data_IF_044104652932
#
_entry.id   IF_044104652932
#
_cell.length_a   1.000
_cell.length_b   1.000
_cell.length_c   1.000
_cell.angle_alpha   90.00
_cell.angle_beta   90.00
_cell.angle_gamma   90.00
#
_symmetry.space_group_name_H-M   'P 1'
#
loop_
_entity.id
_entity.type
_entity.pdbx_description
1 polymer ?
#
# COMPACT_ATOMS: atom_id res chain seq x y z
N UNK A 1 -27.35 -7.81 -9.76
CA UNK A 1 -28.14 -7.09 -10.13
C UNK A 1 -29.25 -6.98 -8.58
N UNK A 2 -29.03 -6.40 -7.74
CA UNK A 2 -30.30 -6.34 -6.82
C UNK A 2 -31.01 -4.92 -6.98
N UNK A 3 -32.39 -5.85 -7.44
CA UNK A 3 -33.17 -4.30 -7.38
C UNK A 3 -33.31 -3.18 -5.94
N UNK A 4 -32.88 -1.96 -5.99
CA UNK A 4 -33.23 -0.82 -5.56
C UNK A 4 -34.71 -0.72 -5.38
N UNK A 5 -35.54 -0.73 -5.16
CA UNK A 5 -36.48 -0.47 -5.42
C UNK A 5 -37.23 0.53 -3.90
N UNK A 6 -36.20 2.03 -3.92
CA UNK A 6 -36.95 2.76 -3.36
C UNK A 6 -37.96 3.07 -3.96
N UNK A 7 -39.21 2.78 -3.58
CA UNK A 7 -40.25 2.93 -3.29
C UNK A 7 -40.10 4.88 -3.28
N UNK A 8 -40.64 5.84 -4.43
CA UNK A 8 -40.42 7.06 -3.78
C UNK A 8 -42.13 7.21 -3.34
N UNK A 9 -42.21 7.39 -2.36
CA UNK A 9 -44.09 7.89 -1.75
C UNK A 9 -44.25 9.35 -2.56
N UNK A 10 -44.96 9.11 -3.43
CA UNK A 10 -45.35 10.99 -3.78
C UNK A 10 -45.91 11.94 -2.84
N UNK A 11 -45.22 11.91 -1.97
CA UNK A 11 -44.96 13.22 -0.79
C UNK A 11 -46.11 14.06 -1.06
N UNK A 12 -47.11 14.66 -2.78
CA UNK A 12 -47.99 15.22 -2.66
C UNK A 12 -49.37 14.51 -2.50
N UNK A 13 -49.27 13.63 -2.58
CA UNK A 13 -50.72 12.60 -2.33
C UNK A 13 -50.98 12.33 -0.80
N UNK A 14 -50.20 12.85 0.40
CA UNK A 14 -50.35 12.39 1.57
C UNK A 14 -51.48 13.56 2.27
N UNK A 15 -52.09 12.65 2.91
CA UNK A 15 -53.22 13.56 3.92
C UNK A 15 -51.80 14.50 5.45
N UNK A 16 -52.13 15.71 5.60
CA UNK A 16 -51.38 16.34 6.97
C UNK A 16 -50.90 15.34 7.88
N UNK A 17 -51.18 14.44 8.33
CA UNK A 17 -51.28 13.02 9.22
C UNK A 17 -50.15 12.22 8.49
N UNK A 18 -50.25 11.90 7.43
CA UNK A 18 -49.07 11.05 6.49
C UNK A 18 -47.75 11.60 6.24
N UNK A 19 -48.36 13.05 6.04
CA UNK A 19 -46.91 13.59 6.57
C UNK A 19 -46.05 14.09 7.03
N UNK A 20 -46.70 14.51 8.47
CA UNK A 20 -46.26 14.49 9.93
C UNK A 20 -45.51 13.08 10.07
N UNK A 21 -46.32 12.22 10.05
CA UNK A 21 -46.04 10.62 10.12
C UNK A 21 -44.84 10.17 9.34
N UNK A 22 -44.76 10.71 8.29
CA UNK A 22 -43.69 9.97 7.26
C UNK A 22 -42.15 11.03 7.89
N UNK A 23 -42.37 12.34 7.85
CA UNK A 23 -41.30 13.61 8.42
C UNK A 23 -40.40 12.29 10.17
N UNK A 24 -41.91 12.16 11.21
CA UNK A 24 -41.27 11.83 12.42
C UNK A 24 -40.76 10.37 11.88
N UNK A 25 -40.82 9.58 11.07
CA UNK A 25 -39.97 8.15 10.70
C UNK A 25 -38.94 8.53 10.10
N UNK A 26 -38.47 9.38 9.19
CA UNK A 26 -37.43 9.90 8.46
C UNK A 26 -36.18 10.28 9.73
N UNK A 27 -36.80 10.60 10.56
CA UNK A 27 -36.18 11.33 11.46
C UNK A 27 -35.46 10.46 12.35
N UNK A 28 -36.40 9.26 12.84
CA UNK A 28 -36.64 8.02 13.28
C UNK A 28 -35.43 6.91 12.78
N UNK A 29 -35.23 6.95 11.86
CA UNK A 29 -34.66 6.23 10.83
C UNK A 29 -33.32 7.10 11.19
N UNK A 30 -32.80 8.47 10.51
CA UNK A 30 -31.75 9.04 10.61
C UNK A 30 -31.29 9.28 11.96
N UNK A 31 -31.97 8.89 13.38
CA UNK A 31 -30.93 8.57 14.30
C UNK A 31 -30.36 7.45 14.43
N UNK A 32 -31.48 6.32 14.33
CA UNK A 32 -31.08 5.11 14.44
C UNK A 32 -29.69 4.79 13.72
N UNK A 33 -29.16 5.37 12.08
CA UNK A 33 -28.30 5.10 11.64
C UNK A 33 -27.19 5.27 12.50
N UNK A 34 -27.05 6.58 12.62
CA UNK A 34 -26.34 7.19 14.06
C UNK A 34 -26.16 6.21 14.72
N UNK A 35 -26.43 5.82 15.73
CA UNK A 35 -26.37 4.71 16.75
C UNK A 35 -26.00 3.29 15.90
N UNK A 36 -26.15 3.30 15.01
CA UNK A 36 -25.47 2.16 14.27
C UNK A 36 -24.07 2.67 13.36
N UNK A 37 -23.76 3.51 13.51
CA UNK A 37 -22.57 3.97 13.10
C UNK A 37 -21.74 4.56 14.11
N UNK A 38 -22.06 4.94 15.62
CA UNK A 38 -21.49 4.87 16.49
C UNK A 38 -20.76 3.20 17.52
N UNK A 39 -22.24 2.01 16.74
CA UNK A 39 -21.49 0.80 17.20
C UNK A 39 -21.01 0.65 16.56
N UNK A 40 -20.26 0.88 15.28
CA UNK A 40 -19.58 0.37 14.55
C UNK A 40 -17.97 0.89 15.04
N UNK A 41 -17.92 2.34 14.99
CA UNK A 41 -16.35 2.99 15.88
C UNK A 41 -16.56 2.46 17.25
N UNK A 42 -17.64 2.18 17.69
CA UNK A 42 -16.98 1.27 19.00
C UNK A 42 -16.19 -0.07 18.71
N UNK A 43 -16.55 -0.94 17.69
CA UNK A 43 -16.12 -1.74 17.11
C UNK A 43 -14.55 -1.62 16.81
N UNK A 44 -14.61 -0.80 15.84
CA UNK A 44 -12.89 -0.41 14.64
C UNK A 44 -12.43 0.52 15.91
N UNK A 45 -12.19 0.74 17.36
CA UNK A 45 -11.82 1.29 18.25
C UNK A 45 -11.06 0.50 19.05
N UNK A 46 -12.41 -0.29 19.92
CA UNK A 46 -12.12 -1.06 21.40
C UNK A 46 -12.13 -2.36 21.00
N UNK A 47 -12.22 -2.89 19.87
CA UNK A 47 -12.26 -4.43 19.67
C UNK A 47 -10.89 -5.01 20.22
N UNK A 48 -11.03 -6.29 20.59
CA UNK A 48 -9.63 -6.78 20.42
C UNK A 48 -9.59 -8.28 19.36
N UNK A 49 -10.82 -8.46 18.88
CA UNK A 49 -10.60 -9.19 17.79
C UNK A 49 -10.53 -8.92 16.67
N UNK A 50 -9.48 -9.27 15.43
CA UNK A 50 -9.32 -9.10 14.25
C UNK A 50 -10.35 -8.76 13.32
N UNK A 51 -11.12 -10.27 13.47
CA UNK A 51 -12.31 -10.04 12.31
C UNK A 51 -13.37 -9.33 12.53
N UNK A 52 -13.77 -8.64 13.80
CA UNK A 52 -14.57 -7.70 14.50
C UNK A 52 -13.76 -6.44 13.71
N UNK A 53 -12.85 -6.21 14.28
CA UNK A 53 -12.10 -4.99 13.26
C UNK A 53 -12.28 -4.70 12.12
N UNK A 54 -11.80 -5.68 11.55
CA UNK A 54 -11.83 -6.03 10.01
C UNK A 54 -13.28 -5.80 8.97
N UNK A 55 -14.26 -6.36 10.20
CA UNK A 55 -15.71 -6.28 9.34
C UNK A 55 -16.57 -4.93 9.45
N UNK A 56 -15.70 -4.04 11.25
CA UNK A 56 -16.18 -3.16 11.04
C UNK A 56 -15.30 -2.08 9.78
N UNK A 57 -14.17 -1.87 10.24
CA UNK A 57 -13.91 -1.16 8.77
C UNK A 57 -14.31 -1.23 7.37
N UNK A 58 -14.26 -2.36 7.24
CA UNK A 58 -15.21 -2.58 5.66
C UNK A 58 -16.88 -2.09 5.81
N UNK A 59 -17.36 -1.91 6.75
CA UNK A 59 -18.75 -1.50 6.86
C UNK A 59 -18.80 0.14 6.84
N UNK A 60 -18.09 0.63 7.62
CA UNK A 60 -17.30 1.73 7.92
C UNK A 60 -16.98 2.38 6.47
N UNK A 61 -16.09 1.83 5.56
CA UNK A 61 -15.46 2.08 4.54
C UNK A 61 -16.60 2.63 3.63
N UNK A 62 -17.92 2.50 3.17
CA UNK A 62 -18.70 2.55 2.53
C UNK A 62 -19.74 3.11 3.10
N UNK A 63 -19.66 3.52 4.51
CA UNK A 63 -21.29 3.76 5.26
C UNK A 63 -21.54 5.51 4.90
N UNK A 64 -22.48 5.65 4.68
CA UNK A 64 -23.54 6.90 4.41
C UNK A 64 -24.25 7.43 5.59
N UNK A 65 -23.51 8.13 6.71
CA UNK A 65 -24.14 8.30 8.51
C UNK A 65 -25.30 9.49 7.89
N UNK A 66 -24.84 10.55 7.40
CA UNK A 66 -26.27 11.53 6.50
C UNK A 66 -27.63 10.65 5.42
N UNK A 67 -28.40 10.98 6.43
CA UNK A 67 -29.75 11.03 5.56
C UNK A 67 -30.66 12.30 5.26
N UNK A 68 -31.45 12.05 4.28
CA UNK A 68 -32.66 13.03 3.82
C UNK A 68 -33.38 13.65 4.52
N UNK A 69 -33.18 12.90 6.15
CA UNK A 69 -33.63 14.06 7.28
C UNK A 69 -33.07 14.29 8.37
N UNK A 70 -31.74 14.11 8.67
CA UNK A 70 -30.72 14.14 9.97
C UNK A 70 -29.27 14.33 9.37
N UNK A 71 -28.93 15.39 9.23
CA UNK A 71 -27.25 15.33 8.74
C UNK A 71 -26.50 15.67 10.48
N UNK A 72 -24.99 14.68 10.20
CA UNK A 72 -24.46 14.66 11.17
C UNK A 72 -23.22 15.66 11.29
N UNK A 73 -22.94 16.77 12.14
CA UNK A 73 -21.91 17.85 11.01
C UNK A 73 -20.83 17.51 11.34
N UNK A 74 -20.05 16.62 12.50
CA UNK A 74 -18.97 15.85 12.60
C UNK A 74 -18.46 14.67 12.29
N UNK A 75 -18.11 14.22 10.51
CA UNK A 75 -17.63 12.87 10.60
C UNK A 75 -16.41 12.79 9.72
N UNK A 76 -15.82 12.00 10.38
CA UNK A 76 -14.65 11.00 8.89
C UNK A 76 -15.41 10.77 7.36
N UNK A 77 -14.22 11.08 6.86
CA UNK A 77 -14.12 10.77 5.55
C UNK A 77 -14.27 8.65 5.33
N UNK A 78 -14.67 8.52 4.36
CA UNK A 78 -14.73 7.02 4.17
C UNK A 78 -13.20 6.52 3.94
N UNK A 79 -12.32 7.29 3.82
CA UNK A 79 -10.60 6.56 3.80
C UNK A 79 -10.28 6.76 5.26
N UNK A 80 -10.63 7.75 5.70
CA UNK A 80 -10.09 7.56 7.00
C UNK A 80 -10.45 6.27 8.01
N UNK A 81 -11.50 5.62 7.93
CA UNK A 81 -11.68 4.18 8.59
C UNK A 81 -10.78 3.28 7.60
N UNK A 82 -9.94 3.04 6.75
CA UNK A 82 -9.20 2.44 6.43
C UNK A 82 -7.49 3.06 6.84
N UNK A 83 -7.70 4.06 7.53
CA UNK A 83 -6.33 4.34 8.92
C UNK A 83 -6.40 4.46 9.83
N UNK A 84 -7.97 4.33 10.02
CA UNK A 84 -8.01 3.97 11.58
C UNK A 84 -7.82 2.35 11.67
N UNK A 85 -8.58 1.56 10.97
CA UNK A 85 -7.90 0.67 10.79
C UNK A 85 -6.64 -0.01 10.63
N UNK A 86 -5.51 0.25 9.76
CA UNK A 86 -4.25 -0.21 9.88
C UNK A 86 -3.47 0.47 11.40
N UNK A 87 -4.15 1.64 12.10
CA UNK A 87 -3.64 2.06 12.99
C UNK A 87 -3.95 0.97 13.92
N UNK A 88 -5.35 0.98 14.45
CA UNK A 88 -5.55 -0.14 15.54
C UNK A 88 -5.30 -1.89 15.14
N UNK A 89 -5.11 -2.46 13.83
CA UNK A 89 -4.43 -3.23 13.19
C UNK A 89 -3.24 -3.40 14.03
N UNK A 90 -1.91 -2.44 13.80
CA UNK A 90 -1.24 -2.19 14.16
C UNK A 90 -0.65 -2.24 15.74
N UNK A 91 -1.16 -1.44 15.97
CA UNK A 91 -1.18 -1.30 17.97
C UNK A 91 -1.38 -2.26 18.16
N UNK A 92 -2.44 -3.35 18.03
CA UNK A 92 -2.53 -4.74 18.78
C UNK A 92 -1.38 -6.11 18.05
N UNK A 93 -1.12 -5.66 17.41
CA UNK A 93 0.53 -6.06 17.16
C UNK A 93 1.73 -5.43 18.15
N UNK A 94 1.19 -4.13 18.74
CA UNK A 94 2.79 -3.38 19.47
C UNK A 94 3.65 -2.61 18.30
N UNK A 95 2.94 -2.06 16.73
CA UNK A 95 3.39 -1.05 16.26
C UNK A 95 2.57 -0.10 16.37
N UNK A 96 3.30 1.33 16.92
CA UNK A 96 2.59 2.48 17.30
C UNK A 96 3.53 3.36 16.45
N UNK A 97 4.45 3.05 15.78
CA UNK A 97 5.32 4.14 14.73
C UNK A 97 4.76 5.29 13.76
N UNK A 98 3.85 4.62 13.45
CA UNK A 98 2.94 5.35 12.42
C UNK A 98 1.68 6.58 13.86
N UNK A 99 1.79 7.57 13.79
CA UNK A 99 0.81 8.80 14.96
C UNK A 99 -0.15 8.90 13.66
N UNK A 100 -1.34 8.40 14.41
CA UNK A 100 -2.69 9.16 13.99
C UNK A 100 -2.86 10.24 14.22
N UNK A 101 -2.94 11.43 13.34
CA UNK A 101 -3.29 12.94 13.33
C UNK A 101 -4.53 13.22 12.61
N UNK A 102 -5.33 14.31 13.11
CA UNK A 102 -6.36 15.21 12.88
C UNK A 102 -6.00 16.76 11.92
N UNK A 103 -7.08 16.75 11.13
CA UNK A 103 -6.91 18.33 10.53
C UNK A 103 -7.95 18.76 11.19
N UNK A 104 -7.30 20.15 11.58
CA UNK A 104 -8.16 21.24 12.38
C UNK A 104 -9.62 21.72 11.74
N UNK A 105 -9.84 21.67 10.32
CA UNK A 105 -11.05 22.12 10.22
C UNK A 105 -11.88 21.00 9.41
N UNK A 106 -11.50 19.89 8.87
CA UNK A 106 -12.02 18.78 8.13
C UNK A 106 -11.57 17.61 8.67
N UNK A 107 -11.56 17.12 9.80
CA UNK A 107 -11.67 16.25 10.76
C UNK A 107 -10.19 15.22 9.77
N UNK A 108 -9.93 15.42 8.71
CA UNK A 108 -9.23 14.12 7.97
C UNK A 108 -8.22 13.41 8.87
N UNK A 109 -7.99 12.53 8.82
CA UNK A 109 -7.10 12.06 9.17
C UNK A 109 -6.05 11.22 8.51
N UNK A 110 -4.72 11.66 9.03
CA UNK A 110 -3.40 11.25 8.54
C UNK A 110 -2.38 10.70 9.75
N UNK A 111 -1.37 10.05 9.07
CA UNK A 111 -0.84 9.28 9.62
C UNK A 111 0.79 10.50 9.53
N UNK A 112 1.84 10.33 10.77
CA UNK A 112 3.13 11.26 10.40
C UNK A 112 3.71 10.07 11.46
N UNK A 113 5.41 10.08 10.93
CA UNK A 113 6.47 8.92 11.08
C UNK A 113 7.28 9.73 11.75
N UNK A 114 7.46 9.46 13.14
CA UNK A 114 8.52 10.70 14.12
C UNK A 114 9.72 9.99 13.40
N UNK A 115 9.84 9.31 12.79
CA UNK A 115 11.34 9.35 12.25
C UNK A 115 11.48 10.49 11.00
N UNK A 116 10.79 10.78 10.08
CA UNK A 116 10.83 11.36 9.09
C UNK A 116 10.29 12.73 9.80
N UNK A 117 10.50 13.99 8.92
CA UNK A 117 10.04 15.33 9.26
C UNK A 117 8.47 15.10 9.17
N UNK A 118 7.77 16.29 9.76
CA UNK A 118 6.84 16.53 9.98
C UNK A 118 5.57 16.27 8.78
N UNK A 119 6.97 17.25 7.46
CA UNK A 119 6.47 17.57 5.79
C UNK A 119 5.97 16.89 5.43
N UNK A 120 6.25 15.16 5.69
CA UNK A 120 5.69 13.63 5.27
C UNK A 120 4.55 13.28 5.87
N UNK A 121 2.74 13.34 5.14
CA UNK A 121 1.78 12.85 5.77
C UNK A 121 1.62 11.50 4.92
N UNK A 122 0.93 10.87 5.86
CA UNK A 122 0.27 9.96 4.75
C UNK A 122 -1.20 9.80 5.10
N UNK A 123 -2.00 9.47 4.02
CA UNK A 123 -3.51 9.32 4.41
C UNK A 123 -4.03 8.18 3.08
N UNK A 124 -5.01 7.45 3.00
CA UNK A 124 -5.73 7.28 2.56
C UNK A 124 -6.67 7.59 1.20
N UNK A 125 -6.65 7.35 0.58
CA UNK A 125 -7.61 8.03 -0.62
C UNK A 125 -8.56 6.73 -1.35
N UNK A 126 -9.52 6.75 -1.06
CA UNK A 126 -10.46 5.95 -2.08
C UNK A 126 -10.60 5.53 -3.72
N UNK A 127 -10.50 4.83 -3.88
CA UNK A 127 -10.54 4.13 -5.03
C UNK A 127 -11.71 4.60 -5.72
N UNK A 128 -12.26 5.52 -6.72
CA UNK A 128 -13.53 6.40 -7.43
C UNK A 128 -13.81 5.60 -8.48
N UNK A 129 -12.97 4.04 -9.09
CA UNK A 129 -13.68 3.42 -9.89
C UNK A 129 -14.30 2.02 -9.15
N UNK A 130 -15.27 1.35 -10.04
CA UNK A 130 -16.35 0.32 -9.26
C UNK A 130 -15.26 -0.84 -8.73
N UNK A 131 -14.24 -0.52 -9.20
CA UNK A 131 -13.08 -2.09 -8.29
C UNK A 131 -12.95 -2.11 -6.90
N UNK A 132 -13.43 -0.80 -5.65
CA UNK A 132 -13.40 -0.75 -4.69
C UNK A 132 -11.84 -0.24 -4.15
N UNK A 133 -12.08 -0.03 -3.01
CA UNK A 133 -10.55 -0.10 -2.09
C UNK A 133 -10.32 1.06 -2.01
N UNK A 134 -8.69 1.23 -1.71
CA UNK A 134 -8.21 2.74 -1.42
C UNK A 134 -6.94 2.37 -1.37
N UNK A 135 -6.18 3.98 -1.81
CA UNK A 135 -4.73 3.52 -1.99
C UNK A 135 -3.88 4.64 -0.88
N UNK A 136 -3.25 3.69 0.01
CA UNK A 136 -1.80 4.53 0.78
C UNK A 136 -1.15 5.70 0.22
N UNK A 137 -1.47 6.48 0.60
CA UNK A 137 -0.18 7.54 -0.47
C UNK A 137 0.12 8.55 0.55
N UNK A 138 1.65 9.15 -0.01
CA UNK A 138 2.08 10.24 0.66
C UNK A 138 1.60 11.73 0.07
N UNK A 139 1.16 12.52 0.87
CA UNK A 139 -0.07 13.44 0.36
C UNK A 139 1.31 14.52 -0.57
N UNK A 140 2.52 15.06 -0.07
CA UNK A 140 3.27 15.97 -0.72
C UNK A 140 3.75 15.36 -2.14
N UNK A 141 4.00 14.38 -2.46
CA UNK A 141 4.51 14.12 -3.95
C UNK A 141 3.30 13.21 -4.29
N UNK A 142 2.42 12.44 -3.83
CA UNK A 142 1.35 12.10 -4.35
C UNK A 142 1.36 10.23 -4.68
N UNK A 143 2.57 10.01 -4.22
CA UNK A 143 3.05 8.89 -4.22
C UNK A 143 2.32 7.56 -3.89
N UNK A 144 1.64 6.78 -4.53
CA UNK A 144 0.71 5.61 -4.31
C UNK A 144 1.28 4.53 -3.49
N UNK A 145 1.97 4.31 -1.93
CA UNK A 145 2.49 3.41 -1.80
C UNK A 145 1.88 2.10 -1.87
N UNK A 146 0.76 1.70 -1.91
CA UNK A 146 0.46 0.34 -1.94
C UNK A 146 -1.72 0.64 -2.01
N UNK A 147 -1.91 -0.30 -2.97
CA UNK A 147 -3.15 -0.31 -2.62
C UNK A 147 -3.73 -1.99 -1.68
N UNK A 148 -5.02 -1.52 -1.16
CA UNK A 148 -5.62 -2.14 -0.15
C UNK A 148 -7.23 -2.45 -0.55
N UNK A 149 -7.43 -3.77 -0.73
CA UNK A 149 -9.14 -4.06 -0.64
C UNK A 149 -9.84 -5.05 0.56
N UNK A 150 -10.50 -4.47 1.06
CA UNK A 150 -10.60 -5.00 2.59
C UNK A 150 -11.51 -6.26 2.27
N UNK A 151 -12.56 -6.04 1.44
CA UNK A 151 -13.43 -7.42 0.99
C UNK A 151 -13.00 -8.06 0.50
N UNK A 152 -11.94 -8.27 -0.91
CA UNK A 152 -11.54 -8.95 -1.42
C UNK A 152 -10.02 -9.40 -1.08
N UNK A 153 -9.82 -9.13 0.53
CA UNK A 153 -8.58 -9.03 1.12
C UNK A 153 -7.60 -9.28 0.36
N UNK A 154 -6.43 -8.58 -0.30
CA UNK A 154 -5.66 -7.56 -1.38
C UNK A 154 -5.01 -6.90 -0.68
N UNK A 155 -4.21 -7.05 -0.87
CA UNK A 155 -2.69 -5.95 -0.42
C UNK A 155 -1.49 -5.57 -1.95
N UNK A 156 -1.41 -4.81 -2.09
CA UNK A 156 -0.59 -5.02 -3.43
C UNK A 156 0.32 -3.42 -3.22
N UNK A 157 1.64 -3.80 -3.10
CA UNK A 157 2.73 -2.59 -2.93
C UNK A 157 3.34 -2.06 -4.64
N UNK A 158 3.37 -0.80 -4.27
CA UNK A 158 3.84 -0.28 -5.48
C UNK A 158 5.53 0.12 -6.05
N UNK A 159 6.34 -0.39 -6.89
CA UNK A 159 7.61 -0.62 -6.56
C UNK A 159 8.46 0.95 -7.11
N UNK A 160 6.94 1.47 -7.68
CA UNK A 160 7.74 2.97 -8.74
C UNK A 160 7.65 3.68 -7.61
N UNK A 161 6.16 4.23 -6.54
CA UNK A 161 6.17 5.15 -5.61
C UNK A 161 7.06 4.81 -4.56
N UNK A 162 7.66 3.70 -3.61
CA UNK A 162 8.81 3.15 -2.95
C UNK A 162 9.91 3.40 -3.83
N UNK A 163 10.41 3.62 -4.83
CA UNK A 163 11.31 4.25 -5.63
C UNK A 163 11.42 5.44 -5.09
N UNK A 164 10.67 6.10 -6.07
CA UNK A 164 10.37 7.52 -5.52
C UNK A 164 10.61 8.22 -4.55
N UNK A 165 9.75 8.33 -3.78
CA UNK A 165 9.62 8.27 -2.39
C UNK A 165 10.73 8.16 -1.74
N UNK A 166 11.07 7.02 -1.30
CA UNK A 166 11.77 6.58 0.00
C UNK A 166 13.56 6.60 -0.44
N UNK A 167 13.87 6.21 -2.27
CA UNK A 167 15.05 6.83 -2.70
C UNK A 167 15.33 8.37 -3.14
N UNK A 168 14.53 8.60 -3.65
CA UNK A 168 14.24 9.77 -4.69
C UNK A 168 14.19 10.54 -4.01
N UNK A 169 13.29 10.81 -3.30
CA UNK A 169 12.81 12.11 -2.27
C UNK A 169 13.00 12.33 -0.81
N UNK A 170 13.52 11.06 -0.43
CA UNK A 170 14.24 10.68 0.89
C UNK A 170 15.92 10.56 0.79
N UNK A 171 16.25 9.73 0.51
CA UNK A 171 17.92 9.03 0.68
C UNK A 171 18.33 9.84 0.12
N UNK A 172 18.32 10.07 -0.92
CA UNK A 172 19.21 11.14 -1.84
C UNK A 172 19.05 12.41 -1.58
N UNK A 173 18.20 13.11 -1.11
CA UNK A 173 17.95 14.17 -0.26
C UNK A 173 18.22 14.41 1.48
N UNK A 174 18.84 13.21 2.25
CA UNK A 174 19.71 13.02 3.33
C UNK A 174 19.24 12.28 4.00
N UNK A 175 18.00 12.12 4.02
CA UNK A 175 17.10 11.52 4.98
C UNK A 175 18.29 9.74 5.19
N UNK A 176 18.18 9.64 6.88
CA UNK A 176 19.18 8.70 6.26
C UNK A 176 18.05 7.27 6.30
N UNK A 177 19.03 6.30 6.59
CA UNK A 177 18.83 4.56 6.16
C UNK A 177 17.88 4.40 7.31
N UNK A 178 18.21 4.70 8.23
CA UNK A 178 17.54 3.66 9.35
C UNK A 178 15.91 4.15 9.88
N UNK A 179 15.94 5.76 9.54
CA UNK A 179 14.59 6.76 9.29
C UNK A 179 13.85 6.18 8.48
N UNK A 180 14.18 5.48 7.09
CA UNK A 180 13.53 5.34 6.07
C UNK A 180 13.11 3.27 6.35
N UNK A 181 14.11 2.94 7.22
CA UNK A 181 13.94 1.64 7.55
C UNK A 181 13.00 1.56 8.25
N UNK A 182 12.17 2.67 9.31
CA UNK A 182 11.66 2.73 10.30
C UNK A 182 10.37 2.54 9.72
N UNK A 183 10.18 3.52 8.81
CA UNK A 183 9.02 3.51 8.04
C UNK A 183 8.36 2.42 7.17
N UNK A 184 9.55 1.46 6.42
CA UNK A 184 9.36 0.41 6.30
C UNK A 184 8.56 -1.03 6.66
N UNK A 185 9.23 -0.93 7.55
CA UNK A 185 9.40 -1.74 8.60
C UNK A 185 7.71 -1.99 8.86
N UNK A 186 7.34 -0.56 9.02
CA UNK A 186 5.79 -0.42 9.54
C UNK A 186 4.89 -0.99 8.60
N UNK A 187 5.36 -0.64 7.48
CA UNK A 187 4.50 -0.97 5.50
C UNK A 187 4.08 -2.56 5.84
N UNK A 188 5.47 -2.98 6.08
CA UNK A 188 5.63 -4.43 5.65
C UNK A 188 5.31 -4.98 6.74
N UNK A 189 5.13 -4.86 8.20
CA UNK A 189 4.12 -5.87 8.91
C UNK A 189 2.67 -5.57 9.05
N UNK A 190 2.75 -4.14 8.66
CA UNK A 190 1.21 -4.14 8.36
C UNK A 190 1.01 -5.16 6.85
N UNK A 191 1.52 -5.79 6.23
CA UNK A 191 1.26 -6.45 5.21
C UNK A 191 1.25 -7.80 6.08
N UNK A 192 2.14 -8.41 6.75
CA UNK A 192 2.26 -9.56 7.24
C UNK A 192 0.92 -9.25 8.48
N UNK A 193 0.84 -8.53 8.95
CA UNK A 193 -0.70 -8.65 9.74
C UNK A 193 -1.85 -9.20 9.39
N UNK A 194 -2.04 -8.73 7.69
CA UNK A 194 -2.85 -8.49 7.40
C UNK A 194 -3.20 -10.32 6.59
N UNK A 195 -1.75 -10.62 6.18
CA UNK A 195 -1.73 -12.33 6.13
C UNK A 195 -1.87 -13.18 6.54
N UNK A 196 -1.18 -12.87 8.04
CA UNK A 196 -1.46 -13.98 9.32
C UNK A 196 -2.61 -13.89 10.05
N UNK A 197 -3.28 -12.83 10.53
CA UNK A 197 -4.46 -12.65 10.56
C UNK A 197 -5.76 -13.32 9.85
N UNK A 198 -5.93 -12.56 8.79
CA UNK A 198 -6.89 -12.71 7.65
C UNK A 198 -6.85 -13.17 6.61
N UNK A 199 -5.38 -13.92 6.54
CA UNK A 199 -5.33 -14.52 4.78
C UNK A 199 -5.19 -13.76 3.87
N UNK A 200 -5.25 -12.19 3.84
CA UNK A 200 -5.09 -11.63 2.56
C UNK A 200 -4.51 -11.91 1.89
N UNK A 201 -4.44 -11.82 0.27
CA UNK A 201 -3.12 -11.91 -0.67
C UNK A 201 -2.36 -10.80 -0.69
N UNK A 202 -1.15 -10.29 0.29
CA UNK A 202 -0.36 -9.50 -0.23
C UNK A 202 1.04 -9.97 -1.12
N UNK A 203 1.11 -8.71 -2.08
CA UNK A 203 2.29 -8.21 -3.02
C UNK A 203 2.90 -7.40 -2.42
N UNK A 204 3.94 -7.90 -1.58
CA UNK A 204 5.43 -7.31 -1.19
C UNK A 204 5.72 -6.16 -1.72
N UNK A 205 6.22 -6.77 -3.38
CA UNK A 205 6.54 -6.69 -4.44
C UNK A 205 8.23 -5.83 -4.16
N UNK A 206 8.53 -5.17 -4.63
CA UNK A 206 10.71 -4.90 -4.42
C UNK A 206 10.57 -4.76 -3.14
N UNK A 207 9.55 -4.63 -2.02
CA UNK A 207 10.19 -5.30 -0.47
C UNK A 207 9.74 -6.89 -0.03
N UNK A 208 9.55 -7.72 -1.50
CA UNK A 208 9.94 -9.29 -1.07
C UNK A 208 10.95 -9.73 -0.49
N UNK A 209 11.29 -10.53 0.93
CA UNK A 209 12.30 -10.82 1.07
C UNK A 209 12.48 -12.35 1.05
N UNK A 210 11.56 -13.08 0.59
CA UNK A 210 11.68 -14.36 0.16
C UNK A 210 12.73 -14.26 -1.40
N UNK A 211 13.90 -15.93 -1.17
CA UNK A 211 14.75 -16.16 -1.96
C UNK A 211 13.86 -16.87 -3.52
N UNK A 212 12.82 -17.27 -3.23
CA UNK A 212 11.77 -17.36 -4.36
C UNK A 212 11.38 -16.18 -4.82
N UNK A 213 11.59 -14.82 -4.65
CA UNK A 213 10.59 -13.51 -5.41
C UNK A 213 12.09 -13.55 -6.55
N UNK A 214 10.56 -13.20 -7.61
CA UNK A 214 11.43 -12.71 -8.80
C UNK A 214 10.87 -11.23 -9.23
N UNK A 215 11.59 -9.98 -8.79
CA UNK A 215 11.21 -8.93 -9.63
C UNK A 215 11.28 -8.58 -10.96
N UNK A 216 10.05 -8.46 -11.35
CA UNK A 216 9.89 -8.62 -12.83
C UNK A 216 10.20 -6.90 -13.46
N UNK A 217 11.32 -7.30 -14.46
CA UNK A 217 11.57 -5.97 -15.25
C UNK A 217 11.06 -5.38 -15.95
N UNK A 218 10.50 -3.94 -15.84
CA UNK A 218 9.60 -3.25 -17.32
C UNK A 218 10.06 -3.90 -18.58
N UNK A 219 11.18 -3.40 -19.00
CA UNK A 219 11.54 -4.04 -20.30
C UNK A 219 11.85 -5.85 -20.18
N UNK A 220 10.71 -6.03 -21.06
CA UNK A 220 10.90 -7.45 -21.46
C UNK A 220 12.06 -8.30 -21.77
N UNK A 221 13.05 -7.44 -22.52
CA UNK A 221 14.01 -7.69 -23.45
C UNK A 221 15.13 -6.60 -22.72
N UNK A 222 15.82 -7.24 -22.22
CA UNK A 222 16.54 -5.99 -21.59
C UNK A 222 17.92 -5.96 -22.74
N UNK A 223 18.41 -4.80 -22.91
CA UNK A 223 19.26 -3.90 -23.55
C UNK A 223 21.00 -4.98 -23.09
N UNK A 224 21.67 -5.65 -23.64
CA UNK A 224 22.57 -5.52 -23.59
C UNK A 224 23.90 -4.90 -22.74
N UNK A 225 23.89 -3.08 -23.41
CA UNK A 225 24.18 -2.07 -22.66
C UNK A 225 24.08 -2.18 -21.69
N UNK A 226 22.99 -2.93 -20.76
CA UNK A 226 22.46 -2.28 -19.08
C UNK A 226 23.13 -3.54 -18.45
N UNK A 227 23.28 -4.20 -19.05
CA UNK A 227 24.53 -5.25 -18.29
C UNK A 227 26.20 -5.18 -18.06
N UNK A 228 26.02 -4.61 -19.19
CA UNK A 228 27.91 -4.18 -19.45
C UNK A 228 28.25 -2.97 -18.36
N UNK A 229 27.07 -2.09 -18.23
CA UNK A 229 27.20 -0.72 -17.17
C UNK A 229 27.26 -1.38 -16.38
N UNK A 230 26.38 -2.25 -15.51
CA UNK A 230 25.97 -3.17 -14.33
C UNK A 230 28.25 -3.75 -13.80
N UNK A 231 28.43 -4.09 -15.01
CA UNK A 231 29.98 -4.81 -15.56
C UNK A 231 30.98 -3.92 -14.67
N UNK A 232 31.04 -2.26 -15.33
CA UNK A 232 31.67 -1.49 -15.13
C UNK A 232 31.54 -0.53 -13.73
N UNK A 233 30.46 -0.40 -13.36
CA UNK A 233 30.00 0.29 -11.98
C UNK A 233 30.80 -1.09 -10.90
N UNK A 234 30.20 -2.67 -11.04
CA UNK A 234 30.69 -3.19 -10.32
C UNK A 234 31.95 -3.09 -9.92
N UNK A 235 32.87 -3.28 -10.94
CA UNK A 235 34.43 -2.84 -11.52
C UNK A 235 34.66 -2.00 -10.06
N UNK A 236 34.81 -0.52 -10.96
CA UNK A 236 34.78 0.54 -10.18
C UNK A 236 34.59 0.47 -8.65
N UNK A 237 33.57 -0.52 -7.93
CA UNK A 237 33.49 -0.33 -6.38
C UNK A 237 33.63 -1.70 -6.02
N UNK A 238 34.91 -2.25 -6.23
CA UNK A 238 35.62 -3.78 -5.90
C UNK A 238 34.57 -5.17 -5.55
N UNK A 239 33.80 -5.05 -6.61
CA UNK A 239 32.97 -5.97 -6.95
C UNK A 239 32.92 -6.54 -8.29
N UNK A 240 33.20 -8.39 -8.29
CA UNK A 240 33.51 -9.49 -9.55
C UNK A 240 32.04 -9.50 -9.70
N UNK A 241 31.13 -9.30 -11.11
CA UNK A 241 30.35 -10.05 -11.65
C UNK A 241 30.48 -11.44 -12.55
N UNK A 242 30.02 -12.10 -12.33
CA UNK A 242 29.63 -13.38 -12.80
C UNK A 242 28.28 -13.49 -13.99
N UNK A 243 29.07 -14.76 -14.48
CA UNK A 243 27.88 -14.63 -15.37
C UNK A 243 26.77 -15.83 -14.69
N UNK A 244 25.59 -15.41 -14.39
CA UNK A 244 24.38 -16.45 -13.79
C UNK A 244 24.24 -17.37 -13.91
N UNK A 245 24.10 -17.92 -12.85
CA UNK A 245 23.80 -19.75 -12.81
C UNK A 245 22.68 -20.09 -13.36
N UNK A 246 21.86 -19.10 -14.17
CA UNK A 246 20.71 -19.78 -15.01
C UNK A 246 21.16 -19.31 -16.40
N UNK A 247 22.53 -19.09 -16.53
CA UNK A 247 23.01 -19.44 -17.66
C UNK A 247 23.00 -17.16 -18.37
N UNK A 248 21.87 -17.30 -19.24
CA UNK A 248 21.71 -16.04 -19.64
C UNK A 248 21.61 -14.67 -19.24
N UNK A 249 22.42 -14.88 -17.96
CA UNK A 249 22.61 -13.13 -17.25
C UNK A 249 23.87 -12.71 -16.15
N UNK A 250 23.81 -11.99 -15.51
CA UNK A 250 24.55 -11.88 -14.40
C UNK A 250 24.59 -11.80 -13.27
N UNK A 251 25.35 -12.41 -12.83
CA UNK A 251 25.30 -12.23 -10.58
C UNK A 251 26.35 -11.51 -10.35
N UNK A 252 25.97 -11.18 -9.31
CA UNK A 252 26.80 -10.46 -8.08
C UNK A 252 26.88 -10.65 -6.72
N UNK A 253 28.02 -11.35 -6.12
CA UNK A 253 28.20 -11.19 -4.44
C UNK A 253 28.27 -9.88 -4.20
N UNK A 254 27.37 -9.30 -3.19
CA UNK A 254 27.76 -8.16 -2.59
C UNK A 254 27.65 -8.08 -1.31
N UNK A 255 27.99 -9.45 -0.70
CA UNK A 255 28.96 -9.44 0.97
C UNK A 255 28.28 -11.24 0.88
N UNK A 256 29.06 -11.27 1.44
CA UNK A 256 28.86 -13.37 2.16
C UNK A 256 28.18 -13.59 2.15
N UNK A 257 27.42 -14.66 1.20
CA UNK A 257 25.96 -15.48 0.79
C UNK A 257 24.51 -14.31 0.54
N UNK A 258 25.06 -13.26 0.02
CA UNK A 258 24.45 -11.81 -0.31
C UNK A 258 24.30 -11.71 -1.72
N UNK A 259 23.41 -12.51 -2.57
CA UNK A 259 23.87 -12.32 -4.10
C UNK A 259 22.59 -11.87 -4.52
N UNK A 260 22.66 -11.20 -6.29
CA UNK A 260 21.99 -10.51 -6.54
C UNK A 260 22.19 -11.06 -8.07
N UNK A 261 21.28 -11.71 -8.69
CA UNK A 261 20.97 -12.38 -10.16
C UNK A 261 20.22 -11.61 -11.16
N UNK A 262 20.77 -11.13 -11.96
CA UNK A 262 19.47 -11.24 -13.04
C UNK A 262 20.00 -11.33 -14.29
N UNK A 263 18.90 -11.81 -14.96
CA UNK A 263 18.73 -12.98 -15.77
C UNK A 263 17.56 -13.11 -16.72
N UNK A 264 17.09 -13.31 -17.60
CA UNK A 264 16.12 -13.88 -18.73
C UNK A 264 15.32 -14.79 -17.76
N UNK A 265 14.33 -14.90 -17.78
CA UNK A 265 13.71 -16.13 -16.69
C UNK A 265 12.69 -16.95 -17.79
N UNK A 266 12.55 -16.51 -18.99
CA UNK A 266 11.50 -17.52 -20.33
C UNK A 266 12.24 -18.67 -20.52
N UNK A 267 11.09 -19.46 -20.94
CA UNK A 267 11.54 -20.70 -21.57
C UNK A 267 12.34 -20.90 -22.54
N UNK A 268 12.47 -21.48 -22.89
CA UNK A 268 13.42 -22.06 -24.32
C UNK A 268 12.60 -21.56 -25.41
N UNK A 269 12.74 -20.38 -26.26
CA UNK A 269 12.04 -19.97 -27.12
C UNK A 269 10.87 -19.55 -26.83
N UNK A 270 10.73 -18.56 -25.94
CA UNK A 270 9.56 -18.09 -25.55
C UNK A 270 9.88 -16.43 -26.01
N UNK A 271 9.63 -15.44 -25.87
CA UNK A 271 9.33 -14.09 -25.53
C UNK A 271 10.70 -13.83 -24.32
N UNK A 272 11.35 -12.90 -24.21
CA UNK A 272 12.48 -12.59 -23.02
C UNK A 272 11.70 -12.07 -22.09
N UNK A 273 11.74 -12.69 -20.84
CA UNK A 273 11.61 -12.21 -19.09
C UNK A 273 12.76 -12.14 -18.34
N UNK A 274 13.28 -10.75 -18.62
CA UNK A 274 14.06 -10.31 -17.53
C UNK A 274 13.14 -10.11 -16.35
N UNK A 275 14.55 -10.51 -15.35
CA UNK A 275 14.13 -10.78 -13.81
C UNK A 275 15.14 -10.57 -12.83
N UNK A 276 14.78 -9.74 -11.77
CA UNK A 276 15.86 -9.33 -10.83
C UNK A 276 15.86 -10.82 -9.40
N UNK A 277 16.86 -11.46 -8.80
CA UNK A 277 16.37 -12.13 -7.64
C UNK A 277 17.67 -11.92 -6.69
N UNK A 278 17.77 -11.50 -5.76
CA UNK A 278 17.87 -11.29 -4.52
C UNK A 278 18.34 -12.67 -3.15
N UNK A 279 19.12 -13.14 -3.11
CA UNK A 279 19.47 -14.31 -2.48
C UNK A 279 20.25 -13.67 -0.92
N UNK A 280 19.21 -14.20 -0.08
CA UNK A 280 19.98 -13.84 1.24
C UNK A 280 19.78 -15.27 2.41
N UNK A 281 20.69 -15.62 2.67
CA UNK A 281 20.55 -16.67 3.64
C UNK A 281 19.91 -16.59 5.09
N UNK A 282 19.25 -15.62 5.44
CA UNK A 282 18.17 -15.38 6.56
C UNK A 282 16.75 -14.66 5.66
N UNK A 283 16.90 -14.60 4.42
CA UNK A 283 15.72 -13.82 4.17
C UNK A 283 15.23 -12.42 4.62
N UNK A 284 16.53 -11.92 5.10
CA UNK A 284 15.93 -10.39 5.50
C UNK A 284 16.08 -9.53 4.43
N UNK A 285 16.74 -9.70 3.25
CA UNK A 285 16.79 -8.30 2.36
C UNK A 285 16.02 -8.82 0.90
N UNK A 286 15.48 -7.53 0.65
CA UNK A 286 15.33 -7.28 -0.60
C UNK A 286 15.83 -6.91 -1.60
N UNK A 287 15.19 -6.59 -2.75
CA UNK A 287 15.89 -5.73 -3.92
C UNK A 287 16.26 -4.06 -3.44
N UNK A 288 15.07 -3.70 -2.67
CA UNK A 288 14.81 -2.39 -2.38
C UNK A 288 15.98 -2.09 -1.14
N UNK A 289 16.09 -2.99 -0.53
CA UNK A 289 17.12 -3.12 0.62
C UNK A 289 18.85 -3.00 0.22
N UNK A 290 18.38 -3.56 -0.79
CA UNK A 290 19.92 -3.98 -1.85
C UNK A 290 20.39 -2.08 -1.97
N UNK A 291 19.38 -1.31 -2.26
CA UNK A 291 19.35 0.08 -3.37
C UNK A 291 19.66 0.56 -2.18
N UNK A 292 19.03 0.50 -1.11
CA UNK A 292 19.53 1.65 0.26
C UNK A 292 20.92 1.34 0.92
N UNK A 293 21.48 0.13 0.57
CA UNK A 293 22.55 -0.21 1.36
C UNK A 293 23.92 -0.20 -0.18
N UNK A 294 23.68 -0.12 -0.85
CA UNK A 294 24.27 -0.43 -1.84
C UNK A 294 24.57 0.48 -3.13
N UNK A 295 24.96 1.91 -3.13
CA UNK A 295 25.19 2.75 -3.57
C UNK A 295 25.27 2.71 -5.04
N UNK A 296 26.22 2.23 -5.50
CA UNK A 296 26.78 1.77 -6.74
C UNK A 296 25.59 1.14 -7.86
N UNK A 297 24.68 0.12 -6.70
CA UNK A 297 23.78 -0.72 -7.53
C UNK A 297 22.40 0.11 -7.78
N UNK A 298 22.23 1.14 -6.90
CA UNK A 298 21.26 1.88 -6.80
C UNK A 298 21.58 2.95 -8.10
N UNK A 299 22.89 3.42 -8.17
CA UNK A 299 22.81 4.78 -9.09
C UNK A 299 22.74 3.86 -10.45
N UNK A 300 23.36 2.43 -10.70
CA UNK A 300 23.43 1.69 -11.98
C UNK A 300 21.46 1.80 -11.83
N UNK A 301 21.19 0.83 -11.16
CA UNK A 301 19.36 0.58 -11.41
C UNK A 301 18.53 2.24 -11.51
N UNK A 302 18.74 2.94 -10.84
CA UNK A 302 18.27 4.68 -11.32
C UNK A 302 18.78 5.74 -12.96
N UNK A 303 20.18 4.69 -13.10
CA UNK A 303 20.62 5.38 -14.29
C UNK A 303 20.33 4.73 -15.73
N UNK A 304 18.90 3.71 -15.35
CA UNK A 304 18.42 2.89 -16.60
C UNK A 304 17.30 2.36 -15.74
N UNK A 305 16.16 2.89 -14.96
CA UNK A 305 15.06 2.72 -14.03
C UNK A 305 13.77 2.78 -15.56
N UNK A 306 13.80 3.47 -17.02
CA UNK A 306 13.17 3.29 -17.97
C UNK A 306 13.51 1.29 -18.40
N UNK A 307 13.92 0.62 -18.40
CA UNK A 307 13.80 -0.50 -18.77
C UNK A 307 13.91 -1.23 -17.42
N UNK A 308 14.61 -0.63 -15.93
CA UNK A 308 15.15 -2.25 -15.07
C UNK A 308 13.76 -1.81 -13.62
N UNK A 309 12.93 -0.54 -13.74
CA UNK A 309 12.05 -0.56 -13.40
C UNK A 309 11.07 -1.98 -12.58
N UNK A 310 10.95 -2.47 -11.65
CA UNK A 310 9.99 -3.60 -11.13
C UNK A 310 8.75 -2.91 -11.35
N UNK A 311 8.00 -4.02 -11.76
CA UNK A 311 6.58 -4.11 -12.71
C UNK A 311 5.87 -3.90 -11.36
N UNK A 312 4.54 -3.04 -11.38
CA UNK A 312 3.92 -3.17 -10.06
C UNK A 312 2.86 -3.82 -10.32
N UNK A 313 2.03 -4.21 -9.79
CA UNK A 313 0.67 -5.27 -10.21
C UNK A 313 -0.36 -4.16 -11.14
N UNK A 314 -0.16 -3.91 -13.02
CA UNK A 314 -1.03 -3.17 -13.71
C UNK A 314 -2.49 -3.51 -13.45
N UNK A 315 -3.19 -3.80 -12.61
CA UNK A 315 -4.44 -3.67 -12.71
C UNK A 315 -5.19 -2.73 -11.51
N UNK A 316 -4.24 -2.68 -10.51
CA UNK A 316 -4.62 -1.33 -9.85
C UNK A 316 -3.70 -0.34 -10.06
N UNK A 317 -2.45 -0.62 -10.54
CA UNK A 317 -1.34 0.65 -10.87
C UNK A 317 -1.11 1.05 -12.33
N UNK A 318 -1.89 1.77 -13.06
CA UNK A 318 -2.19 1.90 -14.16
C UNK A 318 -1.40 3.56 -14.51
#
# INVERSE_FOLDING_TARGET
MANNTDTQIDTATLSTHGKLSTFNEGLKKGLANGERFTALMDQLIDTTDGETLLAAAQTLADFKLDTAYVTFPHQYQNADYYLIFMSRLLGMHGDEQAVLNSQRHTEALYHVYSALTDDYTFLYQVVATGNGGAYYREQTTGEQLFYINLERRLLRFNSTAFTNLFINKLLLKGTGIDQINTVLSTLIKFGHCLQDDFGFNVDFNILDVANAAKYELRAADLDQAIVDKLFVSAAENDYMLQNSQQGHGAQIELRAGLTVDIFDAADAGASPKWVLTVHDPDQTVSWFDVLLHFGFMRDWYLDNIDSLEIKADPLVFA
#
